data_IF_493009021731
#
_entry.id   IF_493009021731
#
_cell.length_a   1.000
_cell.length_b   1.000
_cell.length_c   1.000
_cell.angle_alpha   90.00
_cell.angle_beta   90.00
_cell.angle_gamma   90.00
#
_symmetry.space_group_name_H-M   'P 1'
#
loop_
_entity.id
_entity.type
_entity.pdbx_description
1 polymer ?
#
# COMPACT_ATOMS: atom_id res chain seq x y z
N UNK A 1 42.19 -33.36 24.49
CA UNK A 1 42.29 -33.68 22.73
C UNK A 1 41.47 -32.59 23.00
N UNK A 2 42.12 -31.75 21.99
CA UNK A 2 41.19 -30.06 21.62
C UNK A 2 40.81 -30.64 20.18
N UNK A 3 39.11 -29.67 19.99
CA UNK A 3 38.10 -29.47 18.82
C UNK A 3 37.25 -29.85 18.81
N UNK A 4 36.09 -28.90 18.13
CA UNK A 4 35.81 -28.07 17.46
C UNK A 4 34.54 -27.29 17.98
N UNK A 5 34.43 -26.07 18.61
CA UNK A 5 33.72 -25.57 19.00
C UNK A 5 33.66 -24.73 17.33
N UNK A 6 32.08 -25.14 17.04
CA UNK A 6 31.33 -24.31 15.32
C UNK A 6 30.86 -23.45 15.89
N UNK A 7 31.66 -22.42 15.96
CA UNK A 7 31.16 -20.92 15.68
C UNK A 7 30.45 -20.80 14.30
N UNK A 8 29.23 -21.64 14.02
CA UNK A 8 28.48 -21.10 12.74
C UNK A 8 28.27 -19.29 12.76
N UNK A 9 28.57 -18.37 12.62
CA UNK A 9 28.92 -17.03 12.45
C UNK A 9 27.92 -17.31 11.06
N UNK A 10 26.65 -16.89 11.04
CA UNK A 10 25.29 -16.74 10.08
C UNK A 10 25.58 -15.57 9.71
N UNK A 11 26.15 -14.66 9.18
CA UNK A 11 26.06 -13.32 8.84
C UNK A 11 24.51 -13.47 8.01
N UNK A 12 23.56 -13.20 8.44
CA UNK A 12 22.47 -12.56 7.79
C UNK A 12 22.41 -11.20 7.71
N UNK A 13 23.32 -11.01 6.46
CA UNK A 13 23.10 -9.75 5.64
C UNK A 13 21.92 -9.42 5.65
N UNK A 14 21.04 -8.57 6.91
CA UNK A 14 19.95 -7.72 7.45
C UNK A 14 20.19 -6.89 6.13
N UNK A 15 19.64 -6.80 4.73
CA UNK A 15 18.98 -5.66 4.19
C UNK A 15 17.96 -5.49 4.64
N UNK A 16 17.97 -4.43 5.46
CA UNK A 16 16.53 -3.72 5.87
C UNK A 16 15.88 -3.72 5.09
N UNK A 17 14.87 -4.77 5.34
CA UNK A 17 13.67 -4.68 4.41
C UNK A 17 12.61 -3.63 5.12
N UNK A 18 12.34 -2.54 4.02
CA UNK A 18 11.69 -1.17 4.17
C UNK A 18 10.31 -1.78 4.87
N UNK A 19 10.20 -1.41 6.31
CA UNK A 19 8.35 -2.58 6.89
C UNK A 19 7.78 -1.51 7.09
N UNK A 20 6.30 -2.23 6.79
CA UNK A 20 4.94 -0.97 6.78
C UNK A 20 5.24 -0.27 8.20
N UNK A 21 4.91 0.67 8.28
CA UNK A 21 5.21 1.14 10.08
C UNK A 21 3.42 1.49 9.97
N UNK A 22 3.37 0.50 10.97
CA UNK A 22 1.76 1.27 11.76
C UNK A 22 1.70 2.73 12.22
N UNK A 23 0.28 3.11 11.93
CA UNK A 23 -0.18 4.45 13.05
C UNK A 23 -0.30 3.99 14.40
N UNK A 24 0.69 3.74 15.45
CA UNK A 24 0.92 3.26 16.54
C UNK A 24 1.48 4.10 17.78
N UNK A 25 1.00 3.79 18.94
CA UNK A 25 2.00 4.77 19.90
C UNK A 25 2.92 4.00 19.63
N UNK A 26 3.43 2.86 19.69
CA UNK A 26 4.85 2.45 19.52
C UNK A 26 6.01 3.48 18.75
N UNK A 27 5.01 3.51 17.24
CA UNK A 27 5.82 4.08 16.20
C UNK A 27 5.97 5.40 16.34
N UNK A 28 5.60 6.28 17.24
CA UNK A 28 5.28 7.77 17.35
C UNK A 28 5.70 8.43 18.48
N UNK A 29 6.21 7.29 19.72
CA UNK A 29 6.62 7.47 21.15
C UNK A 29 5.76 8.82 21.70
N UNK A 30 6.64 9.95 21.82
CA UNK A 30 5.60 11.05 22.70
C UNK A 30 5.46 11.68 21.49
N UNK A 31 5.11 11.83 19.97
CA UNK A 31 4.43 12.51 19.64
C UNK A 31 2.53 11.93 19.17
N UNK A 32 2.26 12.14 20.38
CA UNK A 32 0.71 11.62 20.83
C UNK A 32 -0.02 12.31 20.00
N UNK A 33 0.10 14.12 19.70
CA UNK A 33 -0.71 14.93 19.14
C UNK A 33 -0.88 14.49 17.12
N UNK A 34 0.11 14.53 16.91
CA UNK A 34 0.72 13.94 16.18
C UNK A 34 0.22 12.57 15.79
N UNK A 35 0.04 11.53 16.06
CA UNK A 35 -0.49 10.55 16.20
C UNK A 35 -2.07 10.49 16.08
N UNK A 36 -2.47 11.50 17.23
CA UNK A 36 -4.03 11.50 17.26
C UNK A 36 -4.58 12.49 15.93
N UNK A 37 -3.94 12.94 14.92
CA UNK A 37 -3.92 14.54 13.94
C UNK A 37 -3.55 13.23 12.63
N UNK A 38 -3.06 12.41 12.73
CA UNK A 38 -2.52 11.51 11.34
C UNK A 38 -3.86 10.50 11.64
N UNK A 39 -4.09 9.47 12.71
CA UNK A 39 -5.72 9.12 12.97
C UNK A 39 -6.55 9.67 12.62
N UNK A 40 -6.86 10.93 12.80
CA UNK A 40 -8.33 11.71 12.28
C UNK A 40 -8.23 11.98 10.97
N UNK A 41 -7.17 12.47 10.23
CA UNK A 41 -7.02 12.53 8.72
C UNK A 41 -7.27 11.03 7.82
N UNK A 42 -6.81 9.96 8.74
CA UNK A 42 -6.75 8.69 8.17
C UNK A 42 -8.32 8.60 8.32
N UNK A 43 -9.19 8.48 8.95
CA UNK A 43 -10.20 8.11 9.60
C UNK A 43 -11.28 9.23 8.78
N UNK A 44 -10.90 10.05 8.28
CA UNK A 44 -11.78 11.29 7.28
C UNK A 44 -11.48 10.91 5.33
N UNK A 45 -10.70 10.41 5.59
CA UNK A 45 -10.24 9.65 4.16
C UNK A 45 -10.69 8.03 4.19
N UNK A 46 -10.51 7.73 4.96
CA UNK A 46 -11.45 6.20 5.33
C UNK A 46 -13.25 6.32 4.53
N UNK A 47 -13.67 7.23 5.47
CA UNK A 47 -15.08 7.47 5.24
C UNK A 47 -15.44 7.84 3.70
N UNK A 48 -14.59 8.98 2.85
CA UNK A 48 -14.82 9.02 1.97
C UNK A 48 -14.75 8.16 0.67
N UNK A 49 -12.96 6.99 1.35
CA UNK A 49 -13.05 6.09 0.34
C UNK A 49 -14.10 5.23 -0.10
N UNK A 50 -14.38 4.78 1.43
CA UNK A 50 -15.02 3.55 1.58
C UNK A 50 -16.81 3.76 1.44
N UNK A 51 -17.15 5.06 0.65
CA UNK A 51 -18.48 5.28 0.43
C UNK A 51 -18.54 4.53 -0.91
N UNK A 52 -20.13 4.42 -1.21
CA UNK A 52 -20.57 3.67 -2.40
C UNK A 52 -21.24 4.99 -3.30
N UNK A 53 -20.90 5.28 -4.61
CA UNK A 53 -19.72 5.27 -5.24
C UNK A 53 -18.00 5.71 -4.25
N UNK A 54 -17.01 5.40 -4.30
CA UNK A 54 -16.12 5.75 -3.78
C UNK A 54 -15.95 7.67 -3.80
N UNK A 55 -15.46 8.64 -3.19
CA UNK A 55 -14.99 9.44 -3.26
C UNK A 55 -13.72 9.71 -3.30
N UNK A 56 -12.42 9.26 -4.30
CA UNK A 56 -11.35 9.47 -4.15
C UNK A 56 -11.04 10.72 -4.03
N UNK A 57 -11.54 11.61 -4.57
CA UNK A 57 -10.70 13.14 -4.65
C UNK A 57 -11.06 14.14 -2.99
N UNK A 58 -11.81 13.74 -2.70
CA UNK A 58 -11.92 13.77 -1.00
C UNK A 58 -11.22 13.27 -0.56
N UNK A 59 -11.11 11.81 -0.38
CA UNK A 59 -10.33 11.03 0.54
C UNK A 59 -9.14 11.61 0.08
N UNK A 60 -8.60 11.82 -1.04
CA UNK A 60 -7.01 11.67 -1.11
C UNK A 60 -6.54 13.10 -0.51
N UNK A 61 -7.16 14.33 -0.47
CA UNK A 61 -6.56 15.18 0.36
C UNK A 61 -5.85 15.01 2.18
N UNK A 62 -7.23 14.37 2.89
CA UNK A 62 -6.82 13.17 3.80
C UNK A 62 -5.87 12.45 4.24
N UNK A 63 -5.20 11.59 2.96
CA UNK A 63 -4.60 10.47 3.10
C UNK A 63 -3.26 11.15 2.82
N UNK A 64 -2.85 12.33 2.09
CA UNK A 64 -1.94 13.19 1.81
C UNK A 64 -1.39 13.86 3.53
N UNK A 65 -2.41 14.50 4.13
CA UNK A 65 -2.29 14.97 5.49
C UNK A 65 -1.63 13.89 6.58
N UNK A 66 -2.01 12.72 6.40
CA UNK A 66 -2.01 11.48 7.28
C UNK A 66 -0.52 10.90 6.76
N UNK A 67 -0.32 10.90 5.67
CA UNK A 67 1.41 10.93 5.17
C UNK A 67 2.49 11.51 5.47
N UNK A 68 2.02 12.66 5.68
CA UNK A 68 3.29 13.62 6.07
C UNK A 68 3.77 13.08 7.84
N UNK A 69 2.59 12.22 8.49
CA UNK A 69 3.15 12.02 9.92
C UNK A 69 4.05 10.95 9.56
N UNK A 70 3.47 9.49 8.74
CA UNK A 70 4.53 8.42 8.42
C UNK A 70 4.35 8.20 6.93
N UNK A 71 4.70 8.10 6.37
CA UNK A 71 5.23 8.42 4.89
C UNK A 71 5.90 6.54 4.35
N UNK A 72 5.99 5.67 5.80
CA UNK A 72 6.10 4.28 5.70
C UNK A 72 5.22 3.21 5.81
N UNK A 73 4.38 3.70 5.42
CA UNK A 73 2.39 2.84 5.41
C UNK A 73 2.12 2.26 4.36
N UNK A 74 2.41 1.19 4.39
CA UNK A 74 2.14 0.65 2.97
C UNK A 74 0.60 0.80 2.54
N UNK A 75 -0.34 0.24 3.28
CA UNK A 75 -1.56 0.56 3.23
C UNK A 75 -1.95 1.98 2.77
N UNK A 76 -1.71 3.29 3.46
CA UNK A 76 -2.15 4.41 3.15
C UNK A 76 -0.95 4.34 1.72
N UNK A 77 0.22 4.16 1.01
CA UNK A 77 0.75 4.43 0.19
C UNK A 77 -0.02 3.78 -0.70
N UNK A 78 -0.87 2.46 -0.71
CA UNK A 78 -1.84 1.59 -1.30
C UNK A 78 -3.19 3.10 -1.63
N UNK A 79 -3.89 3.07 -0.70
CA UNK A 79 -4.69 4.50 -1.03
C UNK A 79 -4.54 5.42 -1.09
N UNK A 80 -3.45 6.28 -1.06
CA UNK A 80 -2.95 7.46 -2.04
C UNK A 80 -2.88 6.70 -3.24
N UNK A 81 -1.97 6.01 -3.60
CA UNK A 81 -2.24 5.60 -4.99
C UNK A 81 -3.08 4.90 -5.78
N UNK A 82 -4.27 4.83 -5.01
CA UNK A 82 -5.62 4.18 -6.06
C UNK A 82 -6.77 5.35 -6.09
N UNK A 83 -6.62 6.66 -4.98
CA UNK A 83 -7.33 7.84 -5.21
C UNK A 83 -6.34 8.35 -6.31
N UNK A 84 -5.15 8.57 -6.29
CA UNK A 84 -4.67 9.40 -7.98
C UNK A 84 -5.13 8.28 -8.93
N UNK A 85 -5.07 7.29 -9.05
CA UNK A 85 -5.81 6.71 -10.64
C UNK A 85 -6.93 6.86 -10.72
N UNK A 86 -7.65 7.24 -9.55
CA UNK A 86 -9.48 7.61 -10.20
C UNK A 86 -9.38 9.46 -9.82
N UNK A 87 -8.08 10.51 -9.85
CA UNK A 87 -7.79 11.67 -10.31
C UNK A 87 -8.10 12.30 -11.12
N UNK A 88 -7.40 13.65 -11.78
CA UNK A 88 -7.09 14.20 -12.63
C UNK A 88 -5.31 14.23 -12.47
N UNK A 89 -4.70 13.43 -11.81
CA UNK A 89 -3.05 13.44 -11.82
C UNK A 89 -2.97 11.90 -11.63
N UNK A 90 -3.17 11.01 -12.42
CA UNK A 90 -2.96 9.79 -12.33
C UNK A 90 -1.67 9.33 -12.66
N UNK A 91 -0.61 9.70 -13.42
CA UNK A 91 0.47 9.28 -13.51
C UNK A 91 1.36 9.47 -11.72
N UNK A 92 1.18 10.16 -11.10
CA UNK A 92 1.33 10.13 -9.85
C UNK A 92 1.24 8.87 -9.42
N UNK A 93 0.52 8.00 -9.51
CA UNK A 93 -0.19 7.10 -9.01
C UNK A 93 0.80 5.86 -8.05
N UNK A 94 2.08 5.86 -9.25
CA UNK A 94 3.05 4.77 -9.83
C UNK A 94 3.46 4.61 -8.39
N UNK A 95 4.69 6.51 -8.16
CA UNK A 95 5.52 6.22 -7.19
C UNK A 95 4.89 5.95 -5.58
N UNK A 96 3.75 6.30 -5.41
CA UNK A 96 2.97 5.33 -3.90
C UNK A 96 2.89 3.72 -3.80
N UNK A 97 1.93 3.82 -5.09
CA UNK A 97 1.58 1.79 -5.29
C UNK A 97 3.37 1.25 -5.01
N UNK A 98 4.42 1.62 -5.99
CA UNK A 98 5.94 1.35 -5.59
C UNK A 98 6.05 0.92 -4.40
N UNK A 99 5.92 2.23 -3.53
CA UNK A 99 6.35 2.21 -2.17
C UNK A 99 5.34 1.59 -1.50
N UNK A 100 4.21 1.31 -1.14
CA UNK A 100 3.13 0.29 -1.07
C UNK A 100 3.93 -1.09 -1.28
N UNK A 101 3.71 -1.54 -2.81
CA UNK A 101 4.36 -2.29 -2.79
C UNK A 101 5.98 -3.50 -2.24
N UNK A 102 6.87 -2.26 -2.09
CA UNK A 102 8.63 -2.34 -0.94
C UNK A 102 7.90 -2.89 0.07
N UNK A 103 7.09 -1.79 1.16
CA UNK A 103 6.97 -1.37 2.20
C UNK A 103 6.40 -3.34 2.69
N UNK A 104 5.39 -3.78 1.74
CA UNK A 104 4.13 -4.53 2.17
C UNK A 104 3.59 -5.40 0.94
N UNK A 105 4.88 -6.60 0.29
CA UNK A 105 4.50 -6.85 -0.90
C UNK A 105 2.64 -7.56 -0.97
N UNK A 106 2.12 -7.91 0.42
CA UNK A 106 0.85 -8.53 0.77
C UNK A 106 -0.07 -7.55 0.88
N UNK A 107 0.45 -6.51 1.24
CA UNK A 107 -0.63 -5.62 1.77
C UNK A 107 -1.77 -5.27 1.31
N UNK A 108 -2.18 -5.53 0.15
CA UNK A 108 -3.44 -5.84 -0.88
C UNK A 108 -3.54 -6.57 -1.55
N UNK A 109 -3.85 -7.28 -2.26
CA UNK A 109 -4.42 -8.69 -2.77
C UNK A 109 -4.39 -7.43 -4.81
N UNK A 110 -5.17 -6.49 -4.19
CA UNK A 110 -5.26 -5.71 -5.60
C UNK A 110 -3.83 -4.83 -6.51
N UNK A 111 -2.88 -5.49 -5.11
CA UNK A 111 -1.33 -4.29 -5.35
C UNK A 111 -0.82 -4.28 -6.75
N UNK A 112 -0.81 -6.05 -7.55
CA UNK A 112 -0.19 -6.10 -9.11
C UNK A 112 -1.41 -5.17 -10.16
N UNK A 113 -2.65 -5.45 -9.54
CA UNK A 113 -3.45 -4.72 -10.59
C UNK A 113 -3.00 -3.12 -10.87
N UNK A 114 -3.33 -2.83 -9.56
CA UNK A 114 -2.83 -0.99 -9.24
C UNK A 114 -1.88 -0.60 -10.07
N UNK A 115 -0.39 -1.35 -9.59
CA UNK A 115 0.76 -0.97 -9.91
C UNK A 115 0.77 -1.78 -11.93
N UNK A 116 0.26 -2.36 -12.41
CA UNK A 116 -0.25 -2.41 -13.87
C UNK A 116 -0.86 -1.12 -14.41
N UNK A 117 -1.50 -0.33 -13.71
CA UNK A 117 -2.65 0.66 -13.99
C UNK A 117 -1.50 1.94 -14.16
N UNK A 118 -0.51 2.11 -13.06
CA UNK A 118 0.20 2.71 -12.37
C UNK A 118 1.21 2.84 -13.86
N UNK A 119 1.85 1.79 -13.81
CA UNK A 119 2.85 1.52 -14.87
C UNK A 119 2.21 1.77 -16.51
N UNK A 120 0.68 1.40 -16.54
CA UNK A 120 0.01 2.22 -17.77
C UNK A 120 0.24 3.25 -18.16
N UNK A 121 -0.51 3.90 -17.52
CA UNK A 121 -0.43 5.67 -17.45
C UNK A 121 1.01 6.40 -17.66
N UNK A 122 2.27 5.68 -16.70
CA UNK A 122 3.48 6.25 -16.94
C UNK A 122 4.18 5.94 -18.58
N UNK A 123 3.73 4.71 -19.62
CA UNK A 123 3.99 4.31 -20.68
C UNK A 123 4.85 3.27 -20.34
N UNK A 124 5.32 2.67 -19.34
CA UNK A 124 5.96 1.89 -19.05
C UNK A 124 5.42 0.41 -19.38
N UNK A 125 4.99 -0.16 -20.37
CA UNK A 125 3.86 -0.82 -21.30
C UNK A 125 4.13 -2.10 -20.88
N UNK A 126 5.67 -2.70 -20.53
CA UNK A 126 6.51 -4.15 -20.58
C UNK A 126 5.97 -3.81 -19.55
N UNK A 127 6.33 -3.56 -18.11
CA UNK A 127 6.12 -3.80 -16.87
C UNK A 127 4.73 -3.93 -16.50
N UNK A 128 4.27 -2.61 -17.17
CA UNK A 128 2.43 -3.26 -16.58
C UNK A 128 1.85 -4.60 -17.44
N UNK A 129 2.30 -4.91 -18.09
CA UNK A 129 1.38 -6.52 -18.61
C UNK A 129 2.47 -7.58 -17.22
N UNK A 130 3.79 -7.25 -17.33
CA UNK A 130 3.72 -8.17 -16.31
C UNK A 130 3.35 -8.29 -14.76
N UNK A 131 2.90 -6.96 -14.02
CA UNK A 131 2.12 -6.81 -13.38
C UNK A 131 0.58 -7.04 -13.46
N UNK A 132 -0.33 -7.06 -14.51
CA UNK A 132 -1.51 -7.62 -15.10
C UNK A 132 -1.60 -8.44 -14.84
N UNK A 133 -0.58 -9.47 -15.25
CA UNK A 133 0.07 -11.27 -15.24
C UNK A 133 -0.63 -11.85 -14.05
N UNK A 134 0.88 -10.70 -13.10
CA UNK A 134 0.44 -11.41 -11.42
C UNK A 134 -0.57 -10.97 -10.59
N UNK A 135 -1.26 -10.06 -10.90
CA UNK A 135 -2.56 -9.61 -10.79
C UNK A 135 -4.03 -10.99 -11.13
N UNK A 136 -3.91 -11.51 -11.61
CA UNK A 136 -4.17 -12.61 -12.40
C UNK A 136 -4.43 -13.80 -11.75
N UNK A 137 -5.17 -14.63 -10.86
CA UNK A 137 -5.39 -15.61 -10.38
C UNK A 137 -5.27 -16.27 -11.36
N UNK A 138 -4.67 -17.77 -11.46
CA UNK A 138 -4.42 -18.77 -12.31
C UNK A 138 -5.28 -19.94 -13.25
N UNK A 139 -6.54 -19.43 -12.51
CA UNK A 139 -7.68 -19.82 -12.91
C UNK A 139 -8.53 -19.00 -13.87
N UNK A 140 -8.42 -17.81 -14.14
CA UNK A 140 -8.90 -17.09 -15.01
C UNK A 140 -10.19 -16.12 -13.76
N UNK A 141 -10.41 -15.95 -12.43
CA UNK A 141 -11.30 -15.81 -11.98
C UNK A 141 -11.16 -13.97 -12.08
N UNK A 142 -12.06 -13.28 -11.79
CA UNK A 142 -12.41 -11.98 -11.75
C UNK A 142 -11.94 -11.48 -11.18
N UNK A 143 -11.08 -9.94 -11.35
CA UNK A 143 -10.17 -9.16 -10.81
C UNK A 143 -11.00 -8.67 -8.87
N UNK A 144 -10.48 -8.95 -8.25
CA UNK A 144 -11.61 -8.53 -6.53
C UNK A 144 -11.71 -7.19 -6.67
N UNK A 145 -13.06 -6.80 -5.94
CA UNK A 145 -13.40 -5.91 -5.89
C UNK A 145 -12.93 -4.86 -4.99
N UNK A 146 -12.83 -4.01 -4.94
CA UNK A 146 -12.60 -2.83 -3.73
C UNK A 146 -13.34 -3.26 -2.50
N UNK A 147 -11.97 -3.34 -1.38
CA UNK A 147 -12.36 -3.72 -0.19
C UNK A 147 -13.81 -3.64 0.69
N UNK A 148 -14.00 -2.80 0.03
CA UNK A 148 -15.65 -1.76 0.56
C UNK A 148 -16.92 -2.61 -0.55
N UNK A 149 -16.43 -3.61 -1.21
CA UNK A 149 -17.57 -3.79 -2.74
C UNK A 149 -17.87 -5.34 -2.63
N UNK A 150 -17.40 -5.45 -1.33
CA UNK A 150 -18.45 -7.02 -1.13
C UNK A 150 -19.72 -7.09 -0.90
N UNK A 151 -20.55 -7.26 -2.07
CA UNK A 151 -22.26 -7.79 -2.34
C UNK A 151 -22.54 -8.84 -1.25
N UNK A 152 -23.52 -8.65 -0.65
CA UNK A 152 -24.36 -9.79 0.39
C UNK A 152 -23.81 -10.92 -0.54
N UNK A 153 -23.99 -10.99 -2.19
CA UNK A 153 -24.07 -12.06 -2.93
C UNK A 153 -22.50 -13.05 -2.91
N UNK A 154 -21.38 -12.46 -1.90
CA UNK A 154 -20.57 -12.52 -2.30
C UNK A 154 -19.89 -13.80 -1.26
N UNK A 155 -21.33 -14.40 -0.10
CA UNK A 155 -20.96 -15.23 1.35
C UNK A 155 -21.79 -16.50 1.03
#
# INVERSE_FOLDING_TARGET
MYKLFLFTLLLFGQAAHAQSVEFSKDRFGDDKEGLKAALRELKEGDSSYEMDPPRYEQALPHYLAAQKFNPDNAELNLKIGDCYLHSGFKPRALSFLQKSYKLSPDADPRIHYLLGRGLHLNGKWQEAIAEYKAAQPATGAKTPPHPGRYSQEDI
#
